data_IF_264518035961
#
_entry.id   IF_264518035961
#
_cell.length_a   1.000
_cell.length_b   1.000
_cell.length_c   1.000
_cell.angle_alpha   90.00
_cell.angle_beta   90.00
_cell.angle_gamma   90.00
#
_symmetry.space_group_name_H-M   'P 1'
#
loop_
_entity.id
_entity.type
_entity.pdbx_description
1 polymer ?
#
# COMPACT_ATOMS: atom_id res chain seq x y z
N UNK A 1 4.46 8.80 11.28
CA UNK A 1 4.31 7.31 11.35
C UNK A 1 3.15 7.26 10.94
N UNK A 2 2.04 7.34 12.04
CA UNK A 2 0.45 7.03 12.19
C UNK A 2 0.43 6.37 10.80
N UNK A 3 0.62 7.47 9.78
CA UNK A 3 -0.33 7.57 8.14
C UNK A 3 0.04 5.99 7.89
N UNK A 4 0.81 5.22 8.20
CA UNK A 4 1.40 3.89 7.55
C UNK A 4 0.31 3.04 8.48
N UNK A 5 0.14 3.08 9.46
CA UNK A 5 -0.88 1.75 10.00
C UNK A 5 -1.82 2.41 10.34
N UNK A 6 -2.50 3.60 9.81
CA UNK A 6 -4.46 3.51 9.36
C UNK A 6 -4.70 3.59 8.23
N UNK A 7 -3.39 3.52 7.25
CA UNK A 7 -3.93 3.56 5.54
C UNK A 7 -4.44 2.39 5.36
N UNK A 8 -5.31 2.71 4.70
CA UNK A 8 -6.49 1.46 3.94
C UNK A 8 -5.60 0.85 2.64
N UNK A 9 -4.55 1.74 2.33
CA UNK A 9 -3.98 1.57 0.74
C UNK A 9 -2.81 0.24 1.08
N UNK A 10 -2.72 -0.88 -0.52
CA UNK A 10 -1.67 -1.73 -0.30
C UNK A 10 -0.36 -1.01 0.75
N UNK A 11 0.27 -2.15 1.55
CA UNK A 11 1.54 -1.68 2.11
C UNK A 11 2.48 -0.85 1.16
N UNK A 12 2.89 -1.90 0.43
CA UNK A 12 3.87 -1.46 -1.15
C UNK A 12 3.66 0.05 -1.69
N UNK A 13 2.22 0.09 -1.76
CA UNK A 13 1.95 0.99 -2.11
C UNK A 13 2.18 2.72 -1.51
N UNK A 14 1.70 2.71 -0.04
CA UNK A 14 2.38 3.88 0.70
C UNK A 14 3.69 4.02 0.82
N UNK A 15 4.54 2.90 0.29
CA UNK A 15 6.31 2.88 0.62
C UNK A 15 6.45 3.64 -0.39
N UNK A 16 6.13 3.04 -1.46
CA UNK A 16 6.66 4.05 -3.04
C UNK A 16 6.05 5.17 -3.19
N UNK A 17 5.07 5.60 -3.34
CA UNK A 17 4.46 6.73 -2.66
C UNK A 17 5.46 7.81 -1.58
N UNK A 18 5.72 7.10 -0.28
CA UNK A 18 6.83 7.78 0.43
C UNK A 18 8.36 8.22 -0.14
N UNK A 19 8.54 6.91 -0.89
CA UNK A 19 9.83 7.29 -1.36
C UNK A 19 9.93 7.99 -2.44
N UNK A 20 8.86 8.45 -3.19
CA UNK A 20 8.89 9.21 -4.52
C UNK A 20 8.42 8.56 -5.86
N UNK A 21 8.25 7.44 -5.58
CA UNK A 21 7.66 6.68 -6.76
C UNK A 21 6.25 6.43 -7.45
N UNK A 22 5.80 7.36 -7.08
CA UNK A 22 4.35 8.13 -7.72
C UNK A 22 3.62 6.70 -8.77
N UNK A 23 4.54 6.53 -10.07
CA UNK A 23 4.22 5.84 -11.14
C UNK A 23 3.65 5.01 -10.81
N UNK A 24 5.02 3.91 -10.03
CA UNK A 24 4.79 2.64 -9.57
C UNK A 24 3.72 2.38 -8.30
N UNK A 25 3.63 3.28 -8.31
CA UNK A 25 2.58 3.02 -6.63
C UNK A 25 0.82 2.93 -7.19
N UNK A 26 0.58 3.93 -8.62
CA UNK A 26 -0.57 4.02 -8.96
C UNK A 26 -1.39 2.61 -9.16
N UNK A 27 -0.90 1.63 -9.33
CA UNK A 27 -1.00 -0.19 -9.72
C UNK A 27 -0.73 -0.72 -8.60
N UNK A 28 0.03 -0.53 -7.52
CA UNK A 28 0.55 -1.55 -6.52
C UNK A 28 -0.34 -1.95 -5.74
N UNK A 29 -0.75 -3.18 -5.65
CA UNK A 29 -1.54 -4.34 -5.28
C UNK A 29 -0.32 -5.25 -4.81
N UNK A 30 0.11 -5.88 -4.07
CA UNK A 30 0.57 -6.94 -3.90
C UNK A 30 0.27 -7.99 -3.72
N UNK A 31 -1.05 -7.76 -3.03
CA UNK A 31 -1.67 -9.07 -2.74
C UNK A 31 -1.30 -10.39 -1.67
N UNK A 32 -0.40 -9.88 -0.84
CA UNK A 32 0.36 -10.87 0.17
C UNK A 32 -0.01 -9.55 1.83
N UNK A 33 -0.18 -8.48 1.54
CA UNK A 33 -0.12 -7.66 3.26
C UNK A 33 -1.32 -7.71 3.34
N UNK A 34 -1.57 -7.44 4.75
CA UNK A 34 -2.31 -7.46 5.58
C UNK A 34 -4.17 -6.87 4.46
N UNK A 35 -3.68 -5.12 4.22
CA UNK A 35 -4.61 -4.20 3.67
C UNK A 35 -5.13 -5.02 2.26
N UNK A 36 -4.39 -5.99 1.53
CA UNK A 36 -4.74 -6.91 0.42
C UNK A 36 -5.13 -8.58 0.90
N UNK A 37 -4.67 -8.74 1.94
CA UNK A 37 -5.50 -10.12 2.23
C UNK A 37 -7.07 -9.81 2.48
N UNK A 38 -6.98 -8.36 3.46
CA UNK A 38 -8.31 -7.89 4.21
C UNK A 38 -9.12 -7.72 2.98
N UNK A 39 -9.25 -6.99 1.84
CA UNK A 39 -9.43 -6.71 0.51
C UNK A 39 -9.80 -8.23 -0.13
N UNK A 40 -9.58 -9.22 -0.28
CA UNK A 40 -10.15 -10.36 -0.73
C UNK A 40 -11.00 -11.26 -0.32
N UNK A 41 -11.50 -10.74 1.09
CA UNK A 41 -12.67 -11.24 1.81
C UNK A 41 -13.60 -10.60 1.35
#
# INVERSE_FOLDING_TARGET
>A
MNQYFSTKKCRWQFLLEAFGFFQEAQNMGCGYCDNCIKKKK
#
